data_IF_874410339445
#
_entry.id   IF_874410339445
#
_cell.length_a   1.000
_cell.length_b   1.000
_cell.length_c   1.000
_cell.angle_alpha   90.00
_cell.angle_beta   90.00
_cell.angle_gamma   90.00
#
_symmetry.space_group_name_H-M   'P 1'
#
loop_
_entity.id
_entity.type
_entity.pdbx_description
1 polymer ?
#
# COMPACT_ATOMS: atom_id res chain seq x y z
N UNK A 1 8.34 13.41 -5.27
CA UNK A 1 7.61 13.23 -6.40
C UNK A 1 6.90 14.37 -7.67
N UNK A 2 6.47 14.21 -8.56
CA UNK A 2 6.60 15.04 -9.69
C UNK A 2 5.13 14.73 -10.49
N UNK A 3 4.30 15.68 -11.54
CA UNK A 3 3.48 15.61 -11.49
C UNK A 3 3.10 14.59 -12.68
N UNK A 4 3.82 14.15 -13.20
CA UNK A 4 4.06 13.45 -14.11
C UNK A 4 4.21 11.82 -13.52
N UNK A 5 4.66 11.75 -12.43
CA UNK A 5 4.61 10.44 -11.21
C UNK A 5 2.94 9.53 -11.38
N UNK A 6 3.15 8.12 -11.72
CA UNK A 6 1.58 7.69 -11.20
C UNK A 6 1.59 6.92 -9.78
N UNK A 7 0.59 7.38 -8.93
CA UNK A 7 0.85 6.59 -7.75
C UNK A 7 -0.45 5.20 -7.58
N UNK A 8 0.07 4.12 -7.04
CA UNK A 8 -0.99 3.26 -6.94
C UNK A 8 -0.83 3.57 -5.22
N UNK A 9 -2.19 3.69 -4.25
CA UNK A 9 -2.43 3.92 -2.95
C UNK A 9 -3.23 2.56 -2.89
N UNK A 10 -2.97 2.48 -1.82
CA UNK A 10 -3.27 0.96 -0.76
C UNK A 10 -3.91 1.78 1.04
N UNK A 11 -5.16 0.78 1.19
CA UNK A 11 -5.41 0.71 2.58
C UNK A 11 -6.11 -0.19 2.69
N UNK A 12 -5.15 -1.12 4.06
CA UNK A 12 -5.39 -2.41 4.48
C UNK A 12 -5.69 -2.52 5.95
N UNK A 13 -6.52 -3.50 6.54
CA UNK A 13 -6.36 -3.52 7.93
C UNK A 13 -5.36 -4.89 8.87
N UNK A 14 -4.26 -4.25 9.48
CA UNK A 14 -3.81 -5.18 10.33
C UNK A 14 -3.96 -5.53 11.46
N UNK A 15 -3.83 -6.65 11.74
CA UNK A 15 -3.85 -7.47 13.21
C UNK A 15 -2.58 -5.98 13.97
N UNK A 16 -2.85 -5.74 15.33
CA UNK A 16 -2.37 -4.86 16.07
C UNK A 16 -0.68 -5.37 16.16
N UNK A 17 -1.05 -6.73 16.35
CA UNK A 17 0.07 -7.67 17.28
C UNK A 17 1.55 -8.23 16.01
N UNK A 18 0.89 -7.81 14.69
CA UNK A 18 1.42 -8.13 13.48
C UNK A 18 2.22 -7.29 13.00
N UNK A 19 2.46 -5.92 14.04
CA UNK A 19 3.09 -4.73 13.06
C UNK A 19 4.46 -5.27 12.84
N UNK A 20 5.36 -5.74 13.62
CA UNK A 20 6.60 -6.09 12.91
C UNK A 20 6.53 -7.62 11.44
N UNK A 21 5.69 -8.58 11.29
CA UNK A 21 5.96 -8.80 10.52
C UNK A 21 5.16 -8.62 9.19
N UNK A 22 4.33 -7.37 9.54
CA UNK A 22 3.86 -6.46 8.43
C UNK A 22 5.13 -6.15 7.95
N UNK A 23 5.85 -5.20 8.51
CA UNK A 23 6.40 -4.28 8.62
C UNK A 23 8.03 -5.39 7.62
N UNK A 24 8.39 -6.57 8.07
CA UNK A 24 9.51 -7.32 7.37
C UNK A 24 8.91 -7.47 5.62
N UNK A 25 7.41 -8.27 5.58
CA UNK A 25 6.89 -8.80 4.43
C UNK A 25 6.82 -7.38 3.59
N UNK A 26 6.37 -6.09 4.11
CA UNK A 26 6.49 -4.55 3.56
C UNK A 26 7.68 -4.48 3.03
N UNK A 27 8.52 -4.50 3.96
CA UNK A 27 9.93 -4.42 3.27
C UNK A 27 10.85 -5.02 2.38
N UNK A 28 10.59 -6.51 1.82
CA UNK A 28 11.00 -7.47 0.61
C UNK A 28 9.82 -6.80 -0.25
N UNK A 29 8.36 -6.36 -0.07
CA UNK A 29 7.60 -5.89 -1.33
C UNK A 29 8.28 -4.57 -1.79
N UNK A 30 8.89 -4.12 -1.04
CA UNK A 30 9.28 -2.84 -1.40
C UNK A 30 10.36 -2.24 -2.43
N UNK A 31 11.54 -3.90 -1.64
CA UNK A 31 12.53 -3.85 -2.60
C UNK A 31 12.12 -4.29 -4.27
N UNK A 32 11.11 -5.60 -4.29
CA UNK A 32 10.61 -5.50 -5.50
C UNK A 32 10.14 -4.44 -6.18
N UNK A 33 9.51 -3.76 -5.70
CA UNK A 33 8.96 -2.57 -6.40
C UNK A 33 10.00 -1.99 -6.96
N UNK A 34 10.94 -1.23 -6.06
CA UNK A 34 12.27 -0.70 -6.35
C UNK A 34 12.54 -1.46 -8.09
N UNK A 35 13.32 -2.61 -7.32
CA UNK A 35 13.66 -3.25 -8.66
C UNK A 35 12.97 -2.75 -10.21
N UNK A 36 11.78 -3.02 -9.97
CA UNK A 36 10.76 -3.19 -11.03
C UNK A 36 10.15 -1.53 -11.95
N UNK A 37 10.86 -0.71 -10.80
CA UNK A 37 10.76 0.33 -11.88
C UNK A 37 10.21 1.96 -10.54
N UNK A 38 9.73 1.60 -9.61
CA UNK A 38 8.92 2.15 -8.51
C UNK A 38 9.85 3.10 -7.83
N UNK A 39 9.58 4.61 -7.84
CA UNK A 39 10.76 5.44 -7.16
C UNK A 39 10.37 5.62 -5.83
N UNK A 40 9.30 4.81 -5.36
CA UNK A 40 9.34 4.95 -3.61
C UNK A 40 8.17 4.10 -3.12
N UNK A 41 8.53 3.56 -2.20
CA UNK A 41 7.46 2.76 -1.38
C UNK A 41 7.31 3.35 -0.36
N UNK A 42 6.02 3.66 0.33
CA UNK A 42 5.73 4.03 1.70
C UNK A 42 4.65 3.54 2.45
N UNK A 43 5.22 2.98 3.60
CA UNK A 43 3.90 2.63 4.18
C UNK A 43 3.78 2.91 5.51
N UNK A 44 2.21 3.82 6.05
CA UNK A 44 2.14 4.15 7.22
C UNK A 44 1.31 3.15 8.24
N UNK A 45 1.62 2.87 9.20
CA UNK A 45 1.13 2.45 10.39
C UNK A 45 -0.07 3.47 11.08
N UNK A 46 -1.33 3.18 10.98
CA UNK A 46 -2.20 4.26 11.99
C UNK A 46 -1.82 4.75 13.57
N UNK A 47 -1.99 5.81 13.57
CA UNK A 47 -1.39 6.25 14.79
C UNK A 47 -2.50 7.08 15.12
N UNK A 48 -3.41 8.11 14.65
CA UNK A 48 -4.34 8.57 14.90
C UNK A 48 -5.34 9.12 13.83
N UNK A 49 -6.14 7.88 14.42
CA UNK A 49 -6.83 7.64 12.67
C UNK A 49 -8.51 7.55 13.55
N UNK A 50 -8.90 8.54 12.77
CA UNK A 50 -10.58 9.18 14.28
C UNK A 50 -11.52 7.90 13.01
N UNK A 51 -12.46 7.47 14.38
CA UNK A 51 -13.86 7.03 13.94
C UNK A 51 -14.88 8.29 13.18
N UNK A 52 -15.55 7.80 12.21
CA UNK A 52 -16.36 8.41 11.83
C UNK A 52 -17.55 7.40 11.94
N UNK A 53 -19.45 8.44 11.50
CA UNK A 53 -20.04 8.48 11.09
C UNK A 53 -20.77 8.02 10.26
N UNK A 54 -20.31 8.40 9.13
CA UNK A 54 -20.94 8.30 7.86
C UNK A 54 -19.89 7.43 7.18
N UNK A 55 -18.19 7.46 6.72
CA UNK A 55 -17.22 7.08 6.14
C UNK A 55 -15.91 7.30 7.26
N UNK A 56 -15.36 6.05 7.50
CA UNK A 56 -13.80 6.75 8.01
C UNK A 56 -12.71 5.94 7.05
N UNK A 57 -11.60 6.18 7.47
CA UNK A 57 -10.49 5.07 7.13
C UNK A 57 -10.63 3.07 7.81
N UNK A 58 -11.20 3.07 8.84
CA UNK A 58 -11.40 2.18 9.72
C UNK A 58 -12.71 1.11 9.07
N UNK A 59 -13.60 2.22 8.79
CA UNK A 59 -15.36 1.68 7.93
C UNK A 59 -14.31 1.59 6.44
N UNK A 60 -13.73 2.19 6.03
CA UNK A 60 -13.54 1.51 4.58
C UNK A 60 -13.06 0.35 4.52
N UNK A 61 -11.86 -0.23 4.85
CA UNK A 61 -11.29 -1.69 5.33
C UNK A 61 -12.20 -2.31 6.08
N UNK A 62 -13.46 -1.88 7.05
CA UNK A 62 -14.06 -3.27 7.53
C UNK A 62 -12.98 -3.07 8.79
N UNK A 63 -12.62 -2.50 9.51
CA UNK A 63 -11.62 -2.43 10.58
C UNK A 63 -12.19 -3.49 12.07
N UNK A 64 -11.67 -4.49 12.06
CA UNK A 64 -11.92 -5.15 13.18
C UNK A 64 -11.04 -4.73 14.58
N UNK A 65 -11.40 -4.72 16.06
CA UNK A 65 -11.04 -4.16 17.34
C UNK A 65 -9.53 -4.36 17.13
N UNK A 66 -9.14 -5.37 16.88
CA UNK A 66 -7.52 -5.72 17.48
C UNK A 66 -6.92 -5.46 16.20
N UNK A 67 -7.12 -4.67 14.64
CA UNK A 67 -6.67 -4.21 13.68
C UNK A 67 -6.52 -2.73 13.91
N UNK A 68 -5.32 -2.20 13.00
CA UNK A 68 -5.15 -1.01 12.49
C UNK A 68 -5.33 -0.80 11.57
N UNK A 69 -5.07 0.55 11.20
CA UNK A 69 -5.09 0.80 9.35
C UNK A 69 -3.96 1.07 8.74
N UNK A 70 -3.79 0.59 8.49
CA UNK A 70 -2.09 0.87 7.20
C UNK A 70 -2.66 1.34 6.04
N UNK A 71 -2.05 2.86 5.89
CA UNK A 71 -2.23 3.69 4.46
C UNK A 71 -0.87 3.93 3.82
N UNK A 72 -0.67 3.06 2.63
CA UNK A 72 0.70 2.74 1.99
C UNK A 72 0.31 3.57 0.51
N UNK A 73 1.72 3.68 -0.57
CA UNK A 73 1.39 4.06 -0.86
C UNK A 73 2.82 3.94 -2.36
N UNK A 74 3.00 3.84 -2.95
CA UNK A 74 4.32 3.42 -4.61
C UNK A 74 3.77 4.55 -5.52
N UNK A 75 5.00 4.83 -5.77
CA UNK A 75 5.26 5.83 -6.76
C UNK A 75 6.20 5.69 -7.68
N UNK A 76 5.80 5.62 -8.85
CA UNK A 76 6.09 5.40 -10.37
C UNK A 76 6.30 6.78 -11.12
N UNK A 77 7.30 6.59 -12.14
CA UNK A 77 7.68 7.52 -13.07
C UNK A 77 6.85 8.03 -14.10
N UNK A 78 5.80 6.74 -14.53
CA UNK A 78 4.33 7.31 -14.97
C UNK A 78 3.61 6.04 -15.20
N UNK A 79 2.61 5.78 -15.74
CA UNK A 79 1.45 4.44 -15.77
C UNK A 79 2.02 3.60 -16.37
N UNK A 80 2.95 4.15 -17.61
CA UNK A 80 3.48 2.91 -18.66
C UNK A 80 4.43 2.43 -17.83
N UNK A 81 5.50 2.77 -16.86
CA UNK A 81 5.88 1.80 -15.84
C UNK A 81 5.17 1.58 -14.86
N UNK A 82 4.61 1.96 -14.40
CA UNK A 82 4.07 1.19 -13.32
C UNK A 82 3.01 0.30 -13.66
N UNK A 83 2.50 0.26 -15.47
CA UNK A 83 1.57 -1.01 -15.34
C UNK A 83 2.48 -2.17 -15.90
N UNK A 84 3.83 -2.24 -16.58
CA UNK A 84 4.60 -3.08 -16.49
C UNK A 84 5.70 -3.17 -15.17
N UNK A 85 5.62 -2.85 -14.09
CA UNK A 85 6.33 -3.05 -13.04
C UNK A 85 5.70 -3.85 -12.15
N UNK A 86 4.10 -3.02 -11.86
CA UNK A 86 2.88 -3.93 -11.04
C UNK A 86 3.11 -5.83 -11.50
N UNK A 87 2.68 -5.75 -13.24
CA UNK A 87 2.81 -6.98 -13.45
C UNK A 87 4.02 -8.17 -13.09
N UNK A 88 5.19 -7.08 -13.44
CA UNK A 88 6.38 -8.05 -12.76
C UNK A 88 6.70 -8.14 -12.03
N UNK A 89 6.17 -7.35 -10.62
CA UNK A 89 6.46 -7.61 -9.32
C UNK A 89 5.24 -8.52 -9.00
N UNK A 90 3.76 -8.64 -9.74
CA UNK A 90 3.07 -10.05 -9.64
C UNK A 90 3.53 -10.96 -9.81
N UNK A 91 4.37 -11.19 -10.56
CA UNK A 91 5.19 -12.35 -11.54
C UNK A 91 6.26 -12.56 -10.89
N UNK A 92 6.85 -11.94 -10.00
CA UNK A 92 8.24 -12.44 -9.40
C UNK A 92 8.50 -13.14 -8.25
N UNK A 93 9.10 -14.31 -8.51
CA UNK A 93 8.59 -15.35 -7.36
C UNK A 93 9.31 -15.29 -6.30
N UNK A 94 10.01 -13.87 -5.86
CA UNK A 94 10.34 -13.41 -4.53
C UNK A 94 8.70 -12.76 -3.98
N UNK A 95 8.17 -12.79 -4.69
CA UNK A 95 6.56 -12.16 -3.65
C UNK A 95 6.21 -12.38 -2.93
N UNK A 96 6.15 -11.90 -1.74
CA UNK A 96 5.93 -12.48 0.02
C UNK A 96 4.11 -13.23 -0.59
N UNK A 97 3.75 -14.27 -0.27
CA UNK A 97 2.96 -15.57 -0.68
C UNK A 97 1.74 -14.95 0.79
N UNK A 98 2.30 -15.03 1.67
CA UNK A 98 1.78 -14.68 2.91
C UNK A 98 1.74 -13.12 3.79
N UNK A 99 0.39 -12.49 3.10
CA UNK A 99 0.32 -11.28 3.16
C UNK A 99 -0.58 -11.29 4.78
N UNK A 100 0.32 -10.29 6.10
CA UNK A 100 -0.06 -10.37 7.42
C UNK A 100 -1.59 -9.17 7.50
N UNK A 101 -2.47 -9.53 6.28
CA UNK A 101 -3.46 -8.63 6.41
C UNK A 101 -4.67 -9.90 5.84
N UNK A 102 -5.78 -9.19 5.74
CA UNK A 102 -7.04 -9.84 5.05
C UNK A 102 -7.09 -9.29 3.40
N UNK A 103 -6.67 -9.95 2.56
CA UNK A 103 -6.59 -9.05 0.81
C UNK A 103 -7.56 -9.30 0.77
N UNK A 104 -9.44 -9.56 0.66
CA UNK A 104 -10.64 -9.47 0.45
C UNK A 104 -11.03 -7.79 1.29
N UNK A 105 -10.30 -7.25 2.11
CA UNK A 105 -10.55 -6.25 2.64
C UNK A 105 -9.30 -4.61 2.41
N UNK A 106 -8.17 -5.32 1.70
CA UNK A 106 -7.54 -4.40 0.91
C UNK A 106 -8.44 -3.39 -0.13
N UNK A 107 -8.26 -2.22 0.05
CA UNK A 107 -8.53 -0.79 -1.27
C UNK A 107 -7.29 -0.72 -1.72
N UNK A 108 -7.63 -0.74 -3.16
CA UNK A 108 -6.55 -0.51 -3.50
C UNK A 108 -6.74 0.49 -5.17
N UNK A 109 -6.13 1.28 -5.70
CA UNK A 109 -5.89 2.20 -6.78
C UNK A 109 -4.98 3.00 -7.22
N UNK A 110 -5.34 2.76 -8.92
CA UNK A 110 -3.96 4.11 -9.32
C UNK A 110 -4.93 5.48 -9.83
N UNK A 111 -3.68 6.55 -9.29
CA UNK A 111 -3.99 7.60 -9.50
C UNK A 111 -2.92 8.62 -10.54
N UNK A 112 -3.66 9.55 -11.03
CA UNK A 112 -2.62 10.84 -11.36
C UNK A 112 -2.30 11.72 -10.50
N UNK A 113 -1.13 12.17 -10.64
CA UNK A 113 -0.62 13.65 -9.44
C UNK A 113 -0.89 14.64 -10.06
N UNK A 114 -1.64 14.92 -9.75
CA UNK A 114 -2.76 16.71 -9.57
C UNK A 114 -1.30 17.75 -9.21
N UNK A 115 -1.45 17.65 -8.33
CA UNK A 115 -0.50 18.30 -7.11
C UNK A 115 0.55 17.71 -6.45
N UNK A 116 1.98 18.55 -6.68
CA UNK A 116 3.10 18.38 -5.76
C UNK A 116 3.77 19.83 -5.01
N UNK A 117 3.89 20.31 -3.62
CA UNK A 117 4.65 21.17 -3.13
C UNK A 117 5.47 21.25 -2.43
#
# INVERSE_FOLDING_TARGET
MKLQNYVDGFLCPVKTQDKERYLAVATAAAQLFRRHGAISVVECWGDDVPEGQLTSMPMAVKRESDEVVVFSWVVWPDKAVRDRGMKAVMDDPEMPKDMPFDGKRLIYGGFQTILVA
#
